data_IF_620202227031
#
_entry.id   IF_620202227031
#
_cell.length_a   1.000
_cell.length_b   1.000
_cell.length_c   1.000
_cell.angle_alpha   90.00
_cell.angle_beta   90.00
_cell.angle_gamma   90.00
#
_symmetry.space_group_name_H-M   'P 1'
#
loop_
_entity.id
_entity.type
_entity.pdbx_description
1 polymer ?
#
# COMPACT_ATOMS: atom_id res chain seq x y z
N UNK A 1 2.62 -48.38 -49.30
CA UNK A 1 2.90 -48.92 -48.11
C UNK A 1 2.50 -47.87 -46.89
N UNK A 2 1.20 -47.96 -45.95
CA UNK A 2 1.81 -47.76 -44.43
C UNK A 2 2.27 -48.24 -43.72
N UNK A 3 2.78 -48.00 -42.43
CA UNK A 3 3.79 -48.47 -41.31
C UNK A 3 2.67 -48.65 -39.87
N UNK A 4 2.81 -49.96 -39.34
CA UNK A 4 2.11 -49.22 -38.01
C UNK A 4 3.22 -49.37 -37.26
N UNK A 5 4.02 -48.42 -36.29
CA UNK A 5 5.04 -48.27 -35.00
C UNK A 5 4.37 -48.69 -33.81
N UNK A 6 5.13 -49.53 -33.25
CA UNK A 6 4.86 -50.22 -31.93
C UNK A 6 6.37 -50.29 -30.57
N UNK A 7 6.09 -49.67 -29.66
CA UNK A 7 6.88 -49.74 -28.98
C UNK A 7 7.14 -51.21 -27.75
N UNK A 8 7.71 -51.82 -27.47
CA UNK A 8 7.58 -53.12 -26.32
C UNK A 8 8.82 -52.59 -25.45
N UNK A 9 7.74 -51.67 -24.10
CA UNK A 9 8.31 -51.70 -22.76
C UNK A 9 8.38 -53.01 -21.86
N UNK A 10 9.63 -53.13 -21.13
CA UNK A 10 9.66 -54.66 -20.23
C UNK A 10 8.92 -53.81 -19.27
N UNK A 11 7.97 -53.83 -18.62
CA UNK A 11 7.78 -53.81 -17.58
C UNK A 11 8.50 -55.05 -16.95
N UNK A 12 9.29 -54.42 -15.90
CA UNK A 12 10.16 -55.45 -15.11
C UNK A 12 9.49 -55.89 -13.91
N UNK A 13 9.37 -57.38 -13.90
CA UNK A 13 8.47 -57.51 -12.76
C UNK A 13 7.01 -58.51 -12.32
N UNK A 14 6.83 -59.34 -12.90
CA UNK A 14 5.99 -60.16 -12.35
C UNK A 14 4.06 -60.29 -13.70
N UNK A 15 4.30 -59.61 -14.23
CA UNK A 15 3.01 -59.72 -15.32
C UNK A 15 3.79 -59.57 -16.81
N UNK A 16 3.94 -60.85 -17.41
CA UNK A 16 4.36 -60.86 -18.27
C UNK A 16 3.43 -59.86 -20.03
N UNK A 17 2.99 -58.87 -19.35
CA UNK A 17 2.15 -58.21 -20.64
C UNK A 17 3.00 -57.07 -21.58
N UNK A 18 2.97 -57.31 -22.81
CA UNK A 18 3.67 -56.85 -23.69
C UNK A 18 2.59 -55.40 -23.68
N UNK A 19 2.99 -54.62 -22.99
CA UNK A 19 1.82 -53.23 -23.54
C UNK A 19 3.07 -52.73 -25.13
N UNK A 20 1.88 -52.92 -25.91
CA UNK A 20 2.23 -52.26 -27.41
C UNK A 20 1.18 -50.93 -27.19
N UNK A 21 2.32 -49.85 -27.28
CA UNK A 21 1.66 -48.80 -27.27
C UNK A 21 1.52 -48.27 -28.78
N UNK A 22 0.48 -48.20 -29.75
CA UNK A 22 0.20 -48.33 -31.20
C UNK A 22 0.30 -47.06 -31.58
N UNK A 23 1.37 -46.38 -32.26
CA UNK A 23 0.90 -44.88 -32.66
C UNK A 23 1.02 -44.89 -34.04
N UNK A 24 -0.49 -44.18 -34.42
CA UNK A 24 -1.17 -44.23 -35.80
C UNK A 24 -0.78 -43.36 -37.07
N UNK A 25 0.71 -43.65 -37.66
CA UNK A 25 1.34 -42.52 -38.44
C UNK A 25 1.04 -43.24 -39.83
N UNK A 26 0.65 -42.38 -40.84
CA UNK A 26 0.81 -43.32 -41.92
C UNK A 26 1.97 -42.45 -42.86
N UNK A 27 2.45 -42.95 -43.50
CA UNK A 27 4.25 -42.42 -44.75
C UNK A 27 3.46 -43.14 -45.87
N UNK A 28 4.05 -41.83 -47.21
CA UNK A 28 3.99 -42.10 -47.97
C UNK A 28 5.26 -42.80 -48.66
N UNK A 29 5.07 -43.99 -49.90
CA UNK A 29 6.66 -44.34 -49.80
C UNK A 29 7.82 -44.05 -50.69
N UNK A 30 7.10 -42.39 -50.78
CA UNK A 30 8.62 -41.91 -51.43
C UNK A 30 10.26 -41.65 -51.32
N UNK A 31 9.74 -41.87 -49.60
CA UNK A 31 10.78 -41.70 -48.78
C UNK A 31 11.29 -43.27 -48.31
N UNK A 32 11.39 -44.45 -49.02
CA UNK A 32 12.19 -45.27 -48.74
C UNK A 32 12.66 -46.07 -49.91
N UNK A 33 12.34 -45.81 -50.90
CA UNK A 33 12.60 -46.34 -52.29
C UNK A 33 13.59 -45.62 -53.44
N UNK A 34 14.40 -44.49 -52.65
CA UNK A 34 15.69 -44.13 -53.27
C UNK A 34 17.04 -44.11 -52.55
N UNK A 35 17.56 -45.51 -52.29
CA UNK A 35 18.61 -45.96 -51.66
C UNK A 35 19.86 -46.24 -52.70
N UNK A 36 20.07 -44.79 -53.35
CA UNK A 36 21.07 -44.73 -54.46
C UNK A 36 21.32 -43.23 -54.37
N UNK A 37 22.74 -42.76 -53.84
CA UNK A 37 22.98 -41.56 -53.93
C UNK A 37 22.41 -40.36 -52.77
N UNK A 38 23.00 -40.31 -51.82
CA UNK A 38 23.33 -38.99 -50.96
C UNK A 38 22.26 -38.01 -50.84
N UNK A 39 21.90 -37.82 -49.67
CA UNK A 39 20.98 -36.67 -48.94
C UNK A 39 19.97 -37.33 -47.99
N UNK A 40 19.91 -37.90 -47.73
CA UNK A 40 18.58 -37.95 -46.05
C UNK A 40 19.60 -39.00 -44.92
N UNK A 41 20.48 -38.30 -43.86
CA UNK A 41 21.23 -39.19 -43.09
C UNK A 41 20.84 -40.03 -42.13
N UNK A 42 19.27 -40.02 -41.72
CA UNK A 42 18.46 -40.79 -40.99
C UNK A 42 17.11 -40.69 -41.56
N UNK A 43 16.90 -41.75 -41.97
CA UNK A 43 15.35 -42.16 -43.06
C UNK A 43 14.08 -41.90 -41.70
N UNK A 44 13.30 -41.25 -42.34
CA UNK A 44 11.98 -40.64 -41.13
C UNK A 44 11.63 -41.64 -40.04
N UNK A 45 11.84 -43.08 -40.48
CA UNK A 45 11.33 -44.08 -39.37
C UNK A 45 12.67 -44.33 -38.42
N UNK A 46 13.48 -44.30 -38.89
CA UNK A 46 14.90 -44.15 -37.80
C UNK A 46 14.60 -42.98 -37.20
N UNK A 47 14.57 -41.99 -37.44
CA UNK A 47 14.25 -40.40 -36.58
C UNK A 47 13.30 -40.83 -35.68
N UNK A 48 12.41 -41.24 -35.67
CA UNK A 48 10.97 -41.48 -34.99
C UNK A 48 11.38 -42.61 -34.10
N UNK A 49 12.22 -43.73 -34.37
CA UNK A 49 12.79 -44.64 -33.56
C UNK A 49 13.60 -43.93 -32.01
N UNK A 50 14.44 -43.13 -33.05
CA UNK A 50 15.34 -42.17 -31.64
C UNK A 50 15.21 -41.26 -30.92
N UNK A 51 13.35 -40.56 -31.70
CA UNK A 51 12.97 -39.45 -30.84
C UNK A 51 11.69 -40.43 -30.09
N UNK A 52 11.53 -40.83 -30.23
CA UNK A 52 10.29 -41.72 -29.13
C UNK A 52 10.12 -43.04 -28.75
N UNK A 53 11.45 -43.92 -29.22
CA UNK A 53 11.70 -44.95 -28.77
C UNK A 53 11.13 -46.11 -28.82
N UNK A 54 10.27 -45.79 -29.92
CA UNK A 54 9.34 -46.89 -31.24
C UNK A 54 10.54 -48.24 -31.74
N UNK A 55 10.43 -49.02 -31.00
CA UNK A 55 11.57 -49.86 -31.69
C UNK A 55 11.31 -50.65 -32.63
N UNK A 56 10.08 -50.80 -32.77
CA UNK A 56 9.45 -51.80 -33.85
C UNK A 56 8.52 -51.01 -35.00
N UNK A 57 8.62 -51.71 -36.47
CA UNK A 57 7.92 -50.84 -37.38
C UNK A 57 7.34 -52.22 -38.11
N UNK A 58 6.11 -52.28 -38.80
CA UNK A 58 5.73 -53.46 -39.24
C UNK A 58 5.56 -52.50 -40.88
N UNK A 59 5.80 -53.72 -41.89
CA UNK A 59 6.13 -53.60 -43.38
C UNK A 59 4.85 -53.84 -43.68
N UNK A 60 3.92 -53.56 -44.32
CA UNK A 60 2.26 -53.74 -44.62
C UNK A 60 2.38 -54.50 -45.73
N UNK A 61 2.93 -54.34 -46.70
CA UNK A 61 3.13 -55.07 -47.94
C UNK A 61 3.72 -56.57 -47.82
N UNK A 62 4.53 -56.56 -46.76
CA UNK A 62 5.22 -58.00 -46.42
C UNK A 62 5.09 -58.81 -45.03
N UNK A 63 4.39 -57.89 -44.25
CA UNK A 63 3.75 -58.30 -42.78
C UNK A 63 5.19 -58.21 -42.24
N UNK A 64 6.14 -57.93 -42.58
CA UNK A 64 7.49 -58.20 -41.48
C UNK A 64 7.74 -56.94 -40.64
N UNK A 65 8.26 -57.46 -39.67
CA UNK A 65 8.71 -56.48 -38.47
C UNK A 65 10.19 -56.73 -38.62
N UNK A 66 9.96 -54.82 -38.81
CA UNK A 66 11.98 -54.60 -38.11
C UNK A 66 12.02 -54.45 -37.18
N UNK A 67 13.26 -54.16 -36.47
CA UNK A 67 13.56 -54.37 -35.23
C UNK A 67 14.62 -53.25 -35.38
N UNK A 68 14.46 -52.06 -34.94
CA UNK A 68 15.65 -51.29 -34.67
C UNK A 68 16.83 -51.28 -33.69
N UNK A 69 16.12 -52.22 -32.65
CA UNK A 69 17.10 -52.30 -31.70
C UNK A 69 18.51 -53.56 -32.13
N UNK A 70 17.71 -54.72 -32.33
CA UNK A 70 18.15 -55.94 -33.41
C UNK A 70 19.06 -56.13 -34.73
N UNK A 71 18.68 -54.56 -35.09
CA UNK A 71 19.19 -54.81 -36.50
C UNK A 71 18.64 -55.56 -37.83
N UNK A 72 17.75 -56.39 -37.02
CA UNK A 72 16.97 -57.43 -37.57
C UNK A 72 15.44 -57.27 -38.29
N UNK A 73 15.11 -58.21 -39.16
CA UNK A 73 13.82 -58.72 -39.12
C UNK A 73 13.39 -59.53 -38.15
N UNK A 74 11.79 -59.38 -37.52
CA UNK A 74 11.62 -60.16 -36.44
C UNK A 74 10.29 -61.14 -37.10
N UNK A 75 10.47 -62.29 -37.02
CA UNK A 75 9.26 -63.52 -37.38
C UNK A 75 8.01 -63.15 -36.43
N UNK A 76 7.17 -62.65 -36.68
CA UNK A 76 6.08 -62.72 -35.81
C UNK A 76 5.54 -64.36 -35.67
N UNK A 77 5.68 -64.46 -33.95
CA UNK A 77 5.06 -65.93 -33.25
C UNK A 77 4.03 -65.31 -32.60
N UNK A 78 2.58 -65.32 -32.81
CA UNK A 78 1.34 -65.32 -32.25
C UNK A 78 1.37 -66.04 -31.57
N UNK A 79 1.73 -65.57 -29.62
CA UNK A 79 1.25 -66.72 -28.89
C UNK A 79 -0.40 -66.39 -28.78
N UNK A 80 -1.03 -67.39 -29.17
CA UNK A 80 -2.85 -67.07 -28.05
C UNK A 80 -2.57 -67.42 -26.89
N UNK A 81 -3.44 -66.63 -25.80
CA UNK A 81 -2.90 -66.65 -24.99
C UNK A 81 -3.36 -67.88 -24.01
N UNK A 82 -4.23 -69.03 -24.83
CA UNK A 82 -5.12 -70.18 -24.32
C UNK A 82 -4.33 -71.32 -23.95
N UNK A 83 -3.43 -71.43 -24.97
CA UNK A 83 -2.61 -73.20 -25.25
C UNK A 83 -1.29 -73.32 -25.37
N UNK A 84 -0.52 -72.70 -25.28
CA UNK A 84 1.19 -72.92 -25.40
C UNK A 84 1.97 -73.07 -27.06
N UNK A 85 0.50 -73.64 -27.41
CA UNK A 85 0.86 -74.19 -28.99
C UNK A 85 1.52 -73.65 -30.38
N UNK A 86 2.53 -73.78 -30.38
CA UNK A 86 3.10 -72.89 -31.92
C UNK A 86 2.78 -73.59 -32.53
N UNK A 87 2.07 -72.82 -33.62
CA UNK A 87 1.19 -72.94 -34.62
C UNK A 87 1.43 -72.22 -35.59
N UNK A 88 1.76 -72.43 -36.96
CA UNK A 88 2.38 -72.01 -38.14
C UNK A 88 1.13 -71.64 -38.98
N UNK A 89 0.33 -70.22 -38.58
CA UNK A 89 -0.85 -70.28 -40.14
C UNK A 89 -0.72 -70.36 -41.24
N UNK A 90 -0.40 -71.22 -42.06
CA UNK A 90 -1.09 -71.65 -42.82
C UNK A 90 -2.15 -70.99 -43.78
N UNK A 91 -2.65 -70.19 -43.97
CA UNK A 91 -4.08 -69.26 -44.78
C UNK A 91 -4.46 -70.41 -46.27
N UNK A 92 -4.38 -71.78 -45.96
CA UNK A 92 -5.37 -72.82 -46.93
C UNK A 92 -7.40 -72.14 -46.61
N UNK A 93 -7.83 -71.89 -47.40
CA UNK A 93 -9.35 -71.49 -47.65
C UNK A 93 -9.64 -72.92 -48.21
N UNK A 94 -10.74 -73.47 -47.35
CA UNK A 94 -11.24 -74.50 -48.24
C UNK A 94 -12.94 -74.74 -48.02
N UNK A 95 -13.35 -74.71 -48.74
CA UNK A 95 -15.02 -74.73 -49.23
C UNK A 95 -15.42 -75.58 -48.53
N UNK A 96 -17.00 -75.27 -47.90
CA UNK A 96 -18.14 -76.53 -47.35
C UNK A 96 -19.23 -75.94 -48.68
N UNK A 97 -18.95 -77.09 -49.08
CA UNK A 97 -20.67 -77.29 -49.78
C UNK A 97 -21.00 -78.53 -48.88
N UNK A 98 -22.64 -78.66 -49.47
CA UNK A 98 -23.48 -79.80 -49.43
C UNK A 98 -24.17 -80.10 -47.69
N UNK A 99 -25.58 -79.64 -48.31
CA UNK A 99 -26.88 -80.58 -48.60
C UNK A 99 -27.00 -81.17 -47.08
N UNK A 100 -28.07 -81.42 -46.61
CA UNK A 100 -28.51 -81.79 -45.50
C UNK A 100 -30.18 -81.61 -45.67
N UNK A 101 -30.61 -82.77 -46.74
CA UNK A 101 -32.68 -83.14 -46.58
C UNK A 101 -32.54 -84.17 -45.63
N UNK A 102 -33.65 -83.82 -45.03
CA UNK A 102 -34.17 -85.16 -44.62
C UNK A 102 -32.94 -86.30 -43.02
N UNK A 103 -33.54 -86.03 -42.15
CA UNK A 103 -35.24 -86.53 -41.26
C UNK A 103 -34.87 -86.26 -39.40
N UNK A 104 -36.05 -86.71 -39.44
CA UNK A 104 -36.69 -86.95 -37.92
C UNK A 104 -36.33 -86.31 -36.46
N UNK A 105 -37.42 -85.27 -36.22
CA UNK A 105 -37.80 -84.75 -35.41
C UNK A 105 -37.89 -86.40 -34.26
N UNK A 106 -36.72 -86.13 -32.90
CA UNK A 106 -37.01 -86.63 -31.70
C UNK A 106 -36.75 -86.24 -30.81
N UNK A 107 -37.75 -85.93 -29.71
CA UNK A 107 -37.57 -85.48 -28.13
C UNK A 107 -36.70 -85.52 -27.37
N UNK A 108 -35.60 -84.60 -28.12
CA UNK A 108 -34.50 -83.98 -27.28
C UNK A 108 -34.44 -82.76 -26.70
N UNK A 109 -35.60 -81.89 -27.34
CA UNK A 109 -35.13 -79.99 -26.60
C UNK A 109 -35.98 -80.00 -25.47
N UNK A 110 -36.28 -80.87 -25.13
CA UNK A 110 -36.66 -80.80 -23.66
C UNK A 110 -35.30 -80.81 -22.54
N UNK A 111 -34.72 -81.58 -22.14
CA UNK A 111 -33.70 -82.08 -22.16
C UNK A 111 -32.52 -81.17 -22.40
N UNK A 112 -32.26 -80.58 -23.60
CA UNK A 112 -31.69 -79.37 -23.66
C UNK A 112 -31.71 -78.19 -23.65
N UNK A 113 -32.97 -77.93 -23.67
CA UNK A 113 -33.75 -76.72 -22.77
C UNK A 113 -33.36 -76.67 -21.46
N UNK A 114 -33.84 -77.72 -20.63
CA UNK A 114 -33.43 -77.85 -19.27
C UNK A 114 -31.86 -77.49 -18.71
N UNK A 115 -31.04 -78.41 -19.81
CA UNK A 115 -29.68 -78.20 -19.85
C UNK A 115 -29.13 -77.11 -19.92
N UNK A 116 -29.37 -76.16 -20.97
CA UNK A 116 -29.33 -74.71 -21.20
C UNK A 116 -29.73 -73.98 -20.52
N UNK A 117 -30.83 -74.38 -19.76
CA UNK A 117 -31.16 -73.44 -18.43
C UNK A 117 -29.88 -73.43 -17.07
N UNK A 118 -29.80 -74.77 -16.71
CA UNK A 118 -28.66 -74.97 -15.98
C UNK A 118 -27.26 -74.63 -16.04
N UNK A 119 -27.25 -74.42 -17.47
CA UNK A 119 -25.76 -74.01 -17.86
C UNK A 119 -25.82 -72.47 -18.10
N UNK A 120 -27.14 -71.84 -18.23
CA UNK A 120 -26.80 -70.21 -17.88
C UNK A 120 -27.05 -69.62 -16.49
N UNK A 121 -27.61 -70.28 -15.50
CA UNK A 121 -27.59 -69.94 -14.15
C UNK A 121 -26.15 -70.16 -13.67
N UNK A 122 -25.34 -71.49 -14.10
CA UNK A 122 -24.18 -71.38 -13.81
C UNK A 122 -23.51 -70.16 -14.48
N UNK A 123 -23.78 -69.96 -15.64
CA UNK A 123 -22.76 -68.67 -16.00
C UNK A 123 -23.33 -67.63 -15.83
N UNK A 124 -24.69 -66.92 -15.59
CA UNK A 124 -24.77 -65.86 -14.52
C UNK A 124 -24.00 -65.97 -12.98
N UNK A 125 -23.66 -66.86 -12.46
CA UNK A 125 -23.42 -66.96 -11.02
C UNK A 125 -21.83 -66.53 -11.13
N UNK A 126 -21.21 -67.41 -11.89
CA UNK A 126 -19.88 -67.11 -12.76
C UNK A 126 -19.17 -65.71 -12.93
N UNK A 127 -20.48 -64.80 -13.99
CA UNK A 127 -20.11 -63.89 -14.14
C UNK A 127 -20.19 -62.67 -12.77
N UNK A 128 -21.73 -63.17 -12.38
CA UNK A 128 -21.47 -62.65 -10.91
C UNK A 128 -20.36 -62.32 -9.80
N UNK A 129 -19.81 -63.72 -9.68
CA UNK A 129 -18.67 -64.18 -9.31
C UNK A 129 -17.88 -63.16 -9.84
N UNK A 130 -17.21 -62.96 -10.69
CA UNK A 130 -16.25 -62.51 -11.73
C UNK A 130 -16.13 -60.98 -11.32
N UNK A 131 -17.81 -60.57 -11.65
CA UNK A 131 -18.03 -58.84 -11.26
C UNK A 131 -17.52 -58.53 -10.26
N UNK A 132 -17.94 -59.13 -9.03
CA UNK A 132 -17.45 -59.36 -7.97
C UNK A 132 -15.82 -59.17 -7.59
N UNK A 133 -15.42 -60.22 -8.20
CA UNK A 133 -14.26 -59.90 -8.05
C UNK A 133 -13.24 -58.94 -9.00
N UNK A 134 -13.76 -58.63 -9.63
CA UNK A 134 -13.30 -57.35 -10.30
C UNK A 134 -13.66 -56.14 -9.35
N UNK A 135 -14.96 -55.84 -8.87
CA UNK A 135 -15.46 -54.98 -8.42
C UNK A 135 -14.47 -54.40 -7.04
N UNK A 136 -13.64 -55.70 -6.36
CA UNK A 136 -13.13 -55.78 -5.06
C UNK A 136 -11.63 -55.41 -5.44
N UNK A 137 -11.16 -55.80 -6.57
CA UNK A 137 -9.83 -55.32 -7.13
C UNK A 137 -9.72 -53.93 -7.43
N UNK A 138 -11.08 -53.60 -8.20
CA UNK A 138 -10.97 -51.92 -8.33
C UNK A 138 -11.25 -51.33 -7.11
N UNK A 139 -11.91 -51.67 -6.17
CA UNK A 139 -11.66 -50.94 -4.88
C UNK A 139 -10.68 -50.77 -4.07
N UNK A 140 -9.85 -52.18 -3.67
CA UNK A 140 -8.40 -52.07 -3.43
C UNK A 140 -7.58 -51.22 -4.00
N UNK A 141 -7.46 -51.16 -5.35
CA UNK A 141 -5.98 -50.43 -5.72
C UNK A 141 -6.79 -48.85 -5.87
N UNK A 142 -7.91 -48.15 -5.76
CA UNK A 142 -8.31 -47.13 -5.85
C UNK A 142 -8.42 -46.82 -4.26
N UNK A 143 -8.49 -47.53 -3.16
CA UNK A 143 -8.34 -47.24 -2.10
C UNK A 143 -6.36 -47.21 -1.58
N UNK A 144 -5.94 -47.89 -2.13
CA UNK A 144 -4.45 -47.52 -2.61
C UNK A 144 -3.97 -46.58 -2.92
N UNK A 145 -4.48 -46.04 -4.13
CA UNK A 145 -4.44 -44.68 -4.89
C UNK A 145 -4.58 -43.85 -3.70
N UNK A 146 -5.94 -43.52 -3.31
CA UNK A 146 -6.41 -42.62 -2.36
C UNK A 146 -5.05 -42.39 -1.59
N UNK A 147 -5.36 -43.63 -0.63
CA UNK A 147 -4.09 -43.42 0.68
C UNK A 147 -2.55 -42.44 0.19
N UNK A 148 -2.03 -43.14 -0.89
CA UNK A 148 -1.01 -42.53 -1.76
C UNK A 148 -1.21 -41.53 -1.62
N UNK A 149 -2.11 -41.01 -2.42
CA UNK A 149 -2.28 -39.25 -2.67
C UNK A 149 -2.20 -38.75 -1.64
N UNK A 150 -3.38 -39.00 -0.75
CA UNK A 150 -3.34 -38.32 0.81
C UNK A 150 -1.78 -38.13 1.39
N UNK A 151 -1.05 -39.07 1.53
CA UNK A 151 -0.15 -38.92 2.13
C UNK A 151 0.87 -37.77 1.07
N UNK A 152 0.84 -38.22 0.25
CA UNK A 152 1.77 -36.92 -0.84
C UNK A 152 1.17 -35.28 -0.16
N UNK A 153 -0.40 -35.94 -0.32
CA UNK A 153 -0.92 -33.84 0.10
C UNK A 153 -0.31 -33.57 1.29
N UNK A 154 -0.58 -34.77 2.66
CA UNK A 154 0.13 -34.04 3.67
C UNK A 154 1.42 -33.80 3.81
N UNK A 155 2.16 -34.71 2.90
CA UNK A 155 3.69 -34.39 3.15
C UNK A 155 4.00 -32.60 2.56
N UNK A 156 2.96 -32.46 1.10
CA UNK A 156 3.33 -31.32 0.18
C UNK A 156 3.15 -30.18 1.55
N UNK A 157 1.70 -30.50 1.94
CA UNK A 157 1.24 -29.18 2.93
C UNK A 157 2.21 -28.81 4.38
N UNK A 158 2.48 -30.01 4.38
CA UNK A 158 3.96 -29.90 5.72
C UNK A 158 5.42 -29.11 5.63
N UNK A 159 5.62 -29.72 4.00
CA UNK A 159 6.61 -28.52 3.68
C UNK A 159 6.21 -27.10 3.29
N UNK A 160 5.05 -26.73 2.74
CA UNK A 160 4.73 -25.67 2.39
C UNK A 160 4.70 -25.05 3.86
N UNK A 161 3.85 -24.93 4.41
CA UNK A 161 4.09 -24.71 5.75
C UNK A 161 5.17 -24.22 6.67
N UNK A 162 5.99 -25.33 6.65
CA UNK A 162 7.54 -25.17 7.23
C UNK A 162 8.25 -23.80 6.05
N UNK A 163 7.85 -23.70 4.98
CA UNK A 163 8.27 -22.86 4.21
C UNK A 163 8.48 -21.59 4.04
N UNK A 164 6.29 -21.59 4.37
CA UNK A 164 5.83 -20.32 5.06
C UNK A 164 6.08 -19.71 6.56
N UNK A 165 6.32 -21.03 7.11
CA UNK A 165 6.96 -20.41 8.61
C UNK A 165 8.16 -19.45 8.51
N UNK A 166 9.18 -20.27 8.03
CA UNK A 166 10.41 -19.91 7.76
C UNK A 166 10.59 -18.14 7.29
N UNK A 167 9.92 -18.10 5.77
CA UNK A 167 9.82 -16.94 5.38
C UNK A 167 8.83 -15.44 6.27
N UNK A 168 8.02 -16.08 7.02
CA UNK A 168 7.20 -15.44 7.84
C UNK A 168 8.28 -14.81 9.24
N UNK A 169 9.35 -16.00 9.49
CA UNK A 169 10.23 -15.15 10.62
C UNK A 169 11.23 -14.27 10.01
N UNK A 170 11.57 -14.89 8.55
CA UNK A 170 12.68 -13.78 7.70
C UNK A 170 12.22 -12.61 7.88
N UNK A 171 10.76 -12.24 7.34
CA UNK A 171 9.90 -11.15 7.25
C UNK A 171 9.76 -10.49 8.67
N UNK A 172 9.54 -10.94 9.82
CA UNK A 172 9.38 -10.12 11.10
C UNK A 172 10.88 -9.97 11.07
N UNK A 173 11.54 -10.75 11.15
CA UNK A 173 13.27 -10.20 12.10
C UNK A 173 13.86 -8.63 10.67
N UNK A 174 13.30 -9.08 9.76
CA UNK A 174 13.93 -7.46 8.70
C UNK A 174 12.55 -6.38 8.99
N UNK A 175 11.37 -6.58 9.60
CA UNK A 175 10.58 -5.82 10.01
C UNK A 175 11.04 -5.22 10.74
N UNK A 176 11.70 -6.05 12.33
CA UNK A 176 12.01 -5.86 13.59
C UNK A 176 13.02 -4.88 13.09
N UNK A 177 14.02 -5.15 12.11
CA UNK A 177 15.52 -4.27 12.49
C UNK A 177 15.34 -2.96 11.54
N UNK A 178 14.05 -2.54 10.65
CA UNK A 178 13.50 -1.43 10.00
C UNK A 178 13.07 -0.85 10.95
N UNK A 179 12.52 -1.23 12.00
CA UNK A 179 11.82 -0.06 13.11
C UNK A 179 12.89 -0.07 14.18
N UNK A 180 13.97 -0.54 14.61
CA UNK A 180 14.91 -0.44 15.22
C UNK A 180 15.75 1.07 15.07
N UNK A 181 15.60 0.88 13.58
CA UNK A 181 16.80 2.06 12.45
C UNK A 181 16.22 2.67 12.68
N UNK A 182 14.94 3.19 12.30
CA UNK A 182 13.75 4.02 12.40
C UNK A 182 13.91 4.58 13.54
N UNK A 183 13.73 4.14 14.58
CA UNK A 183 13.88 4.45 16.26
C UNK A 183 14.89 5.74 16.46
N UNK A 184 16.03 4.71 16.01
CA UNK A 184 17.39 5.59 16.54
C UNK A 184 17.38 6.50 15.44
N UNK A 185 17.07 6.55 14.41
CA UNK A 185 17.20 8.11 13.26
C UNK A 185 16.17 9.08 14.07
N UNK A 186 14.84 8.73 14.55
CA UNK A 186 13.89 9.94 15.67
C UNK A 186 14.66 10.31 16.75
N UNK A 187 14.88 9.31 17.51
CA UNK A 187 16.16 9.61 18.70
C UNK A 187 17.52 10.63 17.78
N UNK A 188 17.79 10.61 16.93
CA UNK A 188 19.18 11.12 16.53
C UNK A 188 18.34 12.93 16.21
N UNK A 189 17.34 12.60 15.42
CA UNK A 189 16.65 14.22 15.04
C UNK A 189 15.96 14.58 16.45
N UNK A 190 15.32 14.08 16.89
CA UNK A 190 15.13 14.44 18.56
C UNK A 190 16.40 15.58 19.13
N UNK A 191 17.38 14.70 19.54
CA UNK A 191 18.26 14.72 20.10
C UNK A 191 19.01 16.29 19.42
N UNK A 192 19.32 16.08 17.92
CA UNK A 192 19.48 17.30 17.29
C UNK A 192 19.19 18.58 17.46
N UNK A 193 17.33 18.21 17.42
CA UNK A 193 16.41 19.48 17.86
C UNK A 193 16.53 20.36 19.40
N UNK A 194 16.76 18.97 20.00
CA UNK A 194 16.84 19.38 21.28
C UNK A 194 17.87 20.03 22.05
N UNK A 195 19.17 20.01 21.28
CA UNK A 195 20.48 20.73 21.13
C UNK A 195 20.23 21.94 21.23
N UNK A 196 19.39 22.85 20.24
CA UNK A 196 19.58 23.61 19.61
C UNK A 196 18.37 24.91 20.49
N UNK A 197 17.10 24.18 20.82
CA UNK A 197 16.83 24.72 21.98
C UNK A 197 17.45 25.42 23.35
N UNK A 198 18.10 25.73 23.52
CA UNK A 198 18.98 26.12 24.68
C UNK A 198 19.33 27.79 24.07
N UNK A 199 19.98 27.70 22.44
CA UNK A 199 20.40 28.69 22.13
C UNK A 199 19.25 29.72 21.48
N UNK A 200 18.36 29.08 21.40
CA UNK A 200 17.12 29.96 21.19
C UNK A 200 16.41 30.54 22.15
N UNK A 201 16.54 29.62 23.26
CA UNK A 201 16.02 30.17 24.78
C UNK A 201 16.83 31.58 24.94
N UNK A 202 18.28 31.12 24.84
CA UNK A 202 18.89 32.49 25.15
C UNK A 202 18.57 33.66 24.59
N UNK A 203 18.50 33.37 22.55
CA UNK A 203 18.67 34.53 21.83
C UNK A 203 16.70 34.84 22.39
N UNK A 204 16.36 34.58 22.44
CA UNK A 204 14.72 35.31 22.99
C UNK A 204 14.73 36.10 24.50
N UNK A 205 15.38 35.46 25.34
CA UNK A 205 15.56 36.17 26.66
C UNK A 205 16.55 37.17 26.32
N UNK A 206 17.40 37.35 25.69
CA UNK A 206 17.89 38.77 24.82
C UNK A 206 17.59 40.17 24.77
N UNK A 207 16.85 39.66 23.53
CA UNK A 207 15.29 40.25 22.46
C UNK A 207 14.42 40.74 23.85
N UNK A 208 13.67 40.08 25.15
CA UNK A 208 13.19 40.40 25.47
C UNK A 208 13.82 41.06 26.80
N UNK A 209 15.19 41.06 27.01
CA UNK A 209 15.78 42.29 27.92
C UNK A 209 16.12 43.65 27.01
N UNK A 210 16.22 43.22 25.58
CA UNK A 210 16.74 44.93 25.64
C UNK A 210 14.70 45.60 25.07
N UNK A 211 13.75 44.76 24.97
CA UNK A 211 12.44 45.53 24.62
C UNK A 211 12.46 45.54 26.16
N UNK A 212 12.45 45.19 26.93
CA UNK A 212 12.46 45.83 28.70
C UNK A 212 13.54 47.06 28.59
N UNK A 213 14.40 47.25 28.50
CA UNK A 213 15.47 48.32 28.40
C UNK A 213 14.71 49.26 27.91
N UNK A 214 14.55 49.11 26.20
CA UNK A 214 14.20 50.17 25.63
C UNK A 214 12.62 50.64 26.28
N UNK A 215 11.70 50.35 26.94
CA UNK A 215 10.76 50.38 27.24
C UNK A 215 11.00 51.44 28.86
N UNK A 216 12.12 51.25 29.39
CA UNK A 216 12.48 51.54 30.40
C UNK A 216 13.39 53.17 30.29
N UNK A 217 13.88 53.08 29.05
CA UNK A 217 14.17 54.23 28.72
C UNK A 217 13.46 55.08 28.23
N UNK A 218 12.15 54.50 27.46
CA UNK A 218 11.55 55.24 26.79
C UNK A 218 10.36 56.33 27.84
N UNK A 219 10.09 55.67 28.96
CA UNK A 219 9.05 55.58 30.08
C UNK A 219 10.20 57.08 31.22
N UNK A 220 11.47 56.81 31.63
CA UNK A 220 12.28 57.81 31.48
C UNK A 220 12.07 59.14 31.12
N UNK A 221 12.36 59.16 29.32
CA UNK A 221 12.59 60.28 29.00
C UNK A 221 10.90 61.13 28.77
N UNK A 222 9.85 60.27 28.78
CA UNK A 222 8.51 60.96 28.66
C UNK A 222 8.42 61.65 30.24
N UNK A 223 8.84 61.42 31.37
CA UNK A 223 8.73 61.75 32.59
C UNK A 223 9.53 63.11 32.77
N UNK A 224 10.96 62.94 31.79
CA UNK A 224 11.87 64.13 31.73
C UNK A 224 11.41 65.45 31.21
N UNK A 225 10.89 64.87 30.15
CA UNK A 225 10.14 65.98 29.25
C UNK A 225 8.84 66.38 29.40
N UNK A 226 8.07 66.01 30.72
CA UNK A 226 7.08 66.27 31.44
C UNK A 226 7.38 67.41 32.50
N UNK A 227 8.45 66.87 33.33
CA UNK A 227 8.91 67.64 34.13
C UNK A 227 9.81 68.78 33.03
N UNK A 228 10.58 69.37 32.51
CA UNK A 228 10.87 70.37 31.60
C UNK A 228 10.07 71.31 31.05
N UNK A 229 8.77 70.39 30.46
CA UNK A 229 7.52 71.12 30.23
C UNK A 229 6.72 71.75 31.26
N UNK A 230 6.95 71.44 32.46
CA UNK A 230 6.44 72.01 33.57
C UNK A 230 7.19 73.40 34.45
N UNK A 231 8.36 73.12 34.18
CA UNK A 231 9.55 73.98 34.68
C UNK A 231 9.54 75.29 33.94
N UNK A 232 9.25 75.12 32.16
CA UNK A 232 8.58 75.99 31.15
C UNK A 232 7.42 76.81 31.71
N UNK A 233 6.91 76.30 32.09
CA UNK A 233 5.31 76.76 31.79
C UNK A 233 5.18 77.36 33.39
N UNK A 234 6.26 77.19 34.23
CA UNK A 234 6.12 77.70 35.54
C UNK A 234 7.51 78.98 35.51
N UNK A 235 8.20 79.16 34.48
CA UNK A 235 9.14 79.83 33.87
C UNK A 235 7.74 81.30 33.16
N UNK A 236 7.32 80.84 32.39
CA UNK A 236 6.51 81.63 31.75
C UNK A 236 5.31 82.02 32.30
N UNK A 237 4.35 81.64 33.01
CA UNK A 237 3.75 82.44 34.67
C UNK A 237 4.57 83.18 35.34
N UNK A 238 5.74 83.34 36.04
CA UNK A 238 6.78 84.09 36.38
C UNK A 238 7.01 85.09 35.58
N UNK A 239 7.37 85.36 34.54
CA UNK A 239 7.50 86.34 33.51
C UNK A 239 6.13 87.29 33.02
N UNK A 240 4.72 86.70 33.11
CA UNK A 240 3.75 86.98 32.71
C UNK A 240 3.07 87.52 33.95
N UNK A 241 3.51 87.26 35.49
CA UNK A 241 3.56 87.88 36.86
C UNK A 241 4.51 89.04 36.67
N UNK A 242 5.82 88.93 36.59
CA UNK A 242 6.17 90.01 35.93
C UNK A 242 6.03 91.36 35.17
N UNK A 243 5.41 90.79 34.19
CA UNK A 243 5.38 91.86 33.17
C UNK A 243 3.72 92.54 33.66
N UNK A 244 2.64 92.01 34.40
CA UNK A 244 1.63 92.40 35.00
C UNK A 244 1.80 93.25 36.28
N UNK A 245 3.02 92.92 36.78
CA UNK A 245 3.61 94.23 37.53
C UNK A 245 4.08 95.42 37.38
N UNK A 246 5.05 95.66 36.39
CA UNK A 246 5.31 96.39 35.70
C UNK A 246 4.02 97.64 35.05
N UNK A 247 3.12 96.79 34.62
CA UNK A 247 1.71 97.30 34.07
C UNK A 247 1.05 98.05 35.24
N UNK A 248 1.03 97.27 36.04
CA UNK A 248 0.54 98.08 37.70
C UNK A 248 1.15 99.34 37.61
N UNK A 249 3.00 99.21 37.77
CA UNK A 249 3.44 100.64 38.35
C UNK A 249 3.58 101.24 36.94
N UNK A 250 3.38 101.29 35.81
CA UNK A 250 2.99 101.96 35.05
C UNK A 250 1.67 102.75 34.83
N UNK A 251 0.70 101.95 35.38
CA UNK A 251 -0.78 102.67 35.04
C UNK A 251 -0.73 103.88 37.00
N UNK A 252 0.07 103.49 37.59
CA UNK A 252 0.08 104.09 39.02
C UNK A 252 0.88 105.58 38.43
N UNK A 253 2.12 105.14 38.57
CA UNK A 253 2.82 106.66 37.62
C UNK A 253 2.14 107.45 36.79
N UNK A 254 1.13 106.40 35.86
CA UNK A 254 0.47 107.62 35.19
C UNK A 254 -1.02 108.78 35.95
N UNK A 255 -1.24 107.58 36.68
CA UNK A 255 -2.43 108.07 37.68
C UNK A 255 -1.91 108.87 38.50
N UNK A 256 -0.87 108.74 39.19
CA UNK A 256 0.11 110.02 39.86
C UNK A 256 0.18 111.18 39.49
N UNK A 257 0.82 111.21 38.20
CA UNK A 257 0.67 112.42 37.17
C UNK A 257 -0.41 113.23 36.64
N UNK A 258 -1.41 112.42 36.35
CA UNK A 258 -2.75 113.41 36.13
C UNK A 258 -3.30 113.93 37.59
N UNK A 259 -3.21 113.26 38.30
CA UNK A 259 -3.51 113.95 40.42
C UNK A 259 -2.70 115.38 40.20
N UNK A 260 -1.70 115.13 39.31
CA UNK A 260 -0.06 115.72 40.01
C UNK A 260 -0.71 117.05 39.21
N UNK A 261 -1.38 116.98 37.33
CA UNK A 261 -1.89 118.01 36.62
C UNK A 261 -3.04 118.71 37.07
N UNK A 262 -4.16 118.00 38.16
CA UNK A 262 -5.33 118.32 38.62
C UNK A 262 -4.94 119.62 39.80
N UNK A 263 -3.67 118.81 40.74
CA UNK A 263 -3.26 119.68 41.33
C UNK A 263 -2.69 121.04 41.39
N UNK A 264 -1.98 121.32 40.27
CA UNK A 264 -1.49 122.45 40.58
C UNK A 264 -1.91 123.62 39.07
N UNK A 265 -3.29 123.14 39.64
CA UNK A 265 -4.27 124.21 38.96
C UNK A 265 -4.48 125.20 39.90
N UNK A 266 -4.75 125.88 40.72
CA UNK A 266 -4.65 126.89 41.87
C UNK A 266 -5.96 126.62 42.46
N UNK A 267 -6.32 126.03 43.93
CA UNK A 267 -7.54 126.67 44.57
C UNK A 267 -8.15 127.89 44.37
N UNK A 268 -9.06 128.29 43.94
CA UNK A 268 -9.96 129.54 43.77
C UNK A 268 -9.88 130.27 42.84
N UNK A 269 -11.26 129.77 42.44
CA UNK A 269 -11.93 130.97 41.33
C UNK A 269 -12.77 130.66 40.55
N UNK A 270 -13.88 129.91 40.49
CA UNK A 270 -15.22 129.73 40.12
C UNK A 270 -16.29 129.89 40.84
N UNK A 271 -16.37 129.85 42.09
CA UNK A 271 -18.04 130.50 42.46
C UNK A 271 -18.70 131.70 41.41
N UNK A 272 -19.74 131.45 40.77
CA UNK A 272 -20.60 132.72 40.69
C UNK A 272 -20.56 133.74 39.67
N UNK A 273 -21.34 132.79 38.33
CA UNK A 273 -22.52 133.63 37.55
C UNK A 273 -23.29 132.12 37.26
N UNK A 274 -24.32 132.13 37.66
CA UNK A 274 -25.57 132.87 37.79
C UNK A 274 -26.21 132.05 39.62
N UNK A 275 -26.46 133.41 40.01
CA UNK A 275 -28.29 132.52 40.48
C UNK A 275 -28.08 132.05 41.59
N UNK A 276 -28.61 132.82 42.69
CA UNK A 276 -29.91 131.93 43.76
C UNK A 276 -29.47 130.63 44.91
N UNK A 277 -29.29 131.13 45.78
CA UNK A 277 -29.89 130.60 47.17
C UNK A 277 -29.28 129.44 47.93
N UNK A 278 -28.96 129.47 49.15
CA UNK A 278 -28.53 128.23 50.11
C UNK A 278 -26.77 127.77 50.38
N UNK A 279 -26.17 128.27 51.48
CA UNK A 279 -26.14 127.79 52.59
C UNK A 279 -25.82 125.98 52.90
N UNK A 280 -24.56 124.94 53.26
CA UNK A 280 -24.02 125.76 54.26
C UNK A 280 -22.57 124.48 54.30
N UNK A 281 -21.46 124.94 55.14
CA UNK A 281 -20.17 124.02 55.15
C UNK A 281 -20.62 122.73 56.59
N UNK A 282 -20.20 121.71 56.48
CA UNK A 282 -19.94 120.90 57.16
C UNK A 282 -20.68 119.30 57.11
N UNK A 283 -19.54 118.71 56.35
CA UNK A 283 -19.25 116.92 56.99
C UNK A 283 -18.04 116.40 56.48
N UNK A 284 -16.86 115.95 57.72
CA UNK A 284 -16.34 114.81 57.74
C UNK A 284 -16.82 113.77 57.32
N UNK A 285 -16.22 112.93 56.12
CA UNK A 285 -16.97 111.59 56.24
C UNK A 285 -15.35 110.94 55.22
N UNK A 286 -14.97 109.91 56.12
CA UNK A 286 -14.77 108.55 55.79
C UNK A 286 -14.29 108.36 54.13
N UNK A 287 -13.12 108.01 53.81
CA UNK A 287 -13.49 106.34 53.16
C UNK A 287 -11.71 105.87 53.27
N UNK A 288 -11.47 105.13 54.41
CA UNK A 288 -10.04 104.17 54.61
C UNK A 288 -10.95 103.04 54.16
N UNK A 289 -10.94 101.86 53.08
CA UNK A 289 -11.62 100.83 53.23
C UNK A 289 -11.47 99.87 51.63
N UNK A 290 -10.33 99.07 52.06
CA UNK A 290 -10.48 98.18 50.88
C UNK A 290 -9.13 98.16 50.71
N UNK A 291 -8.11 97.23 51.48
CA UNK A 291 -6.82 96.38 51.09
C UNK A 291 -7.63 94.95 51.66
N UNK A 292 -8.42 94.31 51.52
CA UNK A 292 -8.16 92.84 51.51
C UNK A 292 -8.82 91.68 50.60
N UNK A 293 -7.55 90.66 50.08
CA UNK A 293 -8.06 89.67 49.61
C UNK A 293 -8.97 89.38 48.42
N UNK A 294 -8.52 88.81 47.11
CA UNK A 294 -8.77 88.26 46.10
C UNK A 294 -7.86 86.93 45.33
N UNK A 295 -6.99 86.20 46.45
CA UNK A 295 -6.94 85.07 45.98
C UNK A 295 -7.35 83.88 46.14
N UNK A 296 -8.73 83.88 45.81
CA UNK A 296 -9.37 82.55 46.22
C UNK A 296 -8.71 81.11 44.62
N UNK A 297 -7.93 80.37 44.92
CA UNK A 297 -7.65 79.52 44.82
C UNK A 297 -7.18 78.21 45.65
N UNK A 298 -8.05 77.58 45.85
CA UNK A 298 -7.76 76.68 47.03
C UNK A 298 -6.87 75.40 46.23
N UNK A 299 -5.53 75.21 46.86
CA UNK A 299 -4.60 74.27 47.09
C UNK A 299 -5.41 72.64 48.41
N UNK A 300 -5.33 71.93 47.85
CA UNK A 300 -6.26 70.85 48.99
C UNK A 300 -4.65 69.96 48.55
N UNK A 301 -3.95 69.44 49.43
CA UNK A 301 -2.99 68.60 49.55
C UNK A 301 -3.44 68.11 50.88
N UNK A 302 -4.06 66.85 49.89
CA UNK A 302 -3.61 65.19 50.68
C UNK A 302 -4.20 64.24 49.99
#
# INVERSE_FOLDING_TARGET
>A
MQFFFATTERLDQDDGAILTTICNHSFHCSCISKWADSSCPDGHAIRHWKETQHCFSLELETQRVWDYVGDNYVHRLIQSKTDGKLVELNFHGAHADDTCGSCNCGDSGIDEALFNSKFEAILMEYNDLLTSQLENQRKYFESLLQEAKEEDEREISKAVQKAVNLRLQKLKTKLNKHIEEKRFLEDVLIFGILNQIPWFMLFLHDIALIDHIFFKINENLLKNQETWKAKIQQMEERIVGFEALVDSELNLRQWIKLERSMTVGKPQLYAKQLGNDDYTPNARFFFLSELRTGSGHRLSLT
#
